data_IF_229825339912
#
_entry.id   IF_229825339912
#
_cell.length_a   1.000
_cell.length_b   1.000
_cell.length_c   1.000
_cell.angle_alpha   90.00
_cell.angle_beta   90.00
_cell.angle_gamma   90.00
#
_symmetry.space_group_name_H-M   'P 1'
#
loop_
_entity.id
_entity.type
_entity.pdbx_description
1 polymer ?
#
# COMPACT_ATOMS: atom_id res chain seq x y z
N UNK A 1 2.01 -7.99 0.90
CA UNK A 1 2.12 -7.92 -0.42
C UNK A 1 0.91 -8.13 -0.64
N UNK A 2 -0.05 -8.97 -0.54
CA UNK A 2 -1.33 -9.46 -0.78
C UNK A 2 -2.66 -8.07 -0.43
N UNK A 3 -2.40 -7.07 0.31
CA UNK A 3 -2.60 -5.70 0.80
C UNK A 3 -2.89 -4.68 -0.61
N UNK A 4 -1.85 -4.70 -1.13
CA UNK A 4 -1.88 -4.04 -2.44
C UNK A 4 -2.15 -4.71 -3.60
N UNK A 5 -2.52 -6.04 -3.87
CA UNK A 5 -3.54 -6.93 -4.56
C UNK A 5 -4.78 -6.52 -4.51
N UNK A 6 -5.37 -6.43 -3.44
CA UNK A 6 -6.80 -5.95 -3.09
C UNK A 6 -6.78 -4.32 -3.45
N UNK A 7 -6.25 -3.92 -3.26
CA UNK A 7 -6.22 -2.26 -3.40
C UNK A 7 -6.43 -2.15 -4.59
N UNK A 8 -5.09 -2.31 -5.76
CA UNK A 8 -5.35 -2.85 -7.51
C UNK A 8 -6.98 -3.14 -7.84
N UNK A 9 -7.57 -4.25 -7.05
CA UNK A 9 -8.93 -5.29 -7.93
C UNK A 9 -9.49 -4.43 -7.24
N UNK A 10 -9.59 -3.61 -6.35
CA UNK A 10 -11.00 -2.95 -5.72
C UNK A 10 -10.57 -1.31 -6.05
N UNK A 11 -9.68 -0.56 -7.10
CA UNK A 11 -9.98 0.44 -7.67
C UNK A 11 -10.76 0.42 -8.29
N UNK A 12 -11.60 0.15 -9.39
CA UNK A 12 -12.69 0.26 -9.98
C UNK A 12 -13.43 0.05 -9.42
N UNK A 13 -14.32 -0.60 -8.35
CA UNK A 13 -15.07 -0.57 -7.50
C UNK A 13 -14.94 0.75 -6.73
N UNK A 14 -14.15 1.12 -6.14
CA UNK A 14 -13.82 2.68 -5.57
C UNK A 14 -14.12 3.88 -6.32
N UNK A 15 -13.91 4.05 -7.60
CA UNK A 15 -13.78 4.63 -8.65
C UNK A 15 -15.74 4.77 -9.10
N UNK A 16 -16.45 3.79 -8.48
CA UNK A 16 -17.75 3.67 -9.36
C UNK A 16 -17.38 3.15 -10.77
N UNK A 17 -16.70 2.66 -11.27
CA UNK A 17 -16.77 2.15 -12.78
C UNK A 17 -17.20 0.66 -12.97
N UNK A 18 -17.48 0.22 -11.57
CA UNK A 18 -18.11 -1.42 -11.39
C UNK A 18 -18.76 -1.44 -9.95
N UNK A 19 -19.64 -2.48 -10.08
CA UNK A 19 -20.42 -2.52 -8.71
C UNK A 19 -19.80 -3.78 -7.98
N UNK A 20 -18.86 -5.19 -8.84
CA UNK A 20 -18.14 -5.53 -8.57
C UNK A 20 -16.56 -5.96 -8.81
N UNK A 21 -15.20 -6.34 -8.28
CA UNK A 21 -13.90 -6.37 -8.69
C UNK A 21 -14.10 -7.42 -10.29
N UNK A 22 -15.20 -7.75 -10.31
CA UNK A 22 -15.01 -9.59 -11.27
C UNK A 22 -15.33 -9.01 -12.53
N UNK A 23 -16.21 -7.55 -12.70
CA UNK A 23 -16.46 -7.18 -13.63
C UNK A 23 -15.83 -6.27 -14.24
N UNK A 24 -14.41 -5.35 -13.67
CA UNK A 24 -13.52 -5.07 -14.19
C UNK A 24 -12.67 -5.64 -15.20
N UNK A 25 -12.59 -5.86 -16.72
CA UNK A 25 -11.63 -6.88 -17.56
C UNK A 25 -10.15 -6.82 -17.44
N UNK A 26 -9.82 -5.68 -16.52
CA UNK A 26 -8.23 -4.76 -16.87
C UNK A 26 -7.75 -5.79 -15.21
N UNK A 27 -8.36 -6.18 -14.75
CA UNK A 27 -7.57 -6.65 -13.54
C UNK A 27 -7.01 -8.26 -13.47
N UNK A 28 -5.76 -8.84 -12.59
CA UNK A 28 -5.97 -9.91 -12.68
C UNK A 28 -7.01 -10.86 -11.97
N UNK A 29 -8.39 -10.04 -11.24
CA UNK A 29 -9.19 -10.85 -10.21
C UNK A 29 -9.52 -11.77 -10.67
N UNK A 30 -9.78 -11.77 -12.13
CA UNK A 30 -10.86 -13.14 -12.74
C UNK A 30 -9.71 -14.29 -12.79
N UNK A 31 -8.08 -14.43 -12.66
CA UNK A 31 -7.05 -15.39 -12.67
C UNK A 31 -7.09 -15.84 -11.25
N UNK A 32 -6.90 -14.75 -10.25
CA UNK A 32 -6.43 -15.09 -9.19
C UNK A 32 -7.82 -15.61 -8.43
N UNK A 33 -8.78 -14.68 -8.32
CA UNK A 33 -10.07 -15.56 -7.68
C UNK A 33 -11.33 -16.53 -8.35
N UNK A 34 -11.25 -16.19 -9.99
CA UNK A 34 -12.38 -17.07 -10.80
C UNK A 34 -11.98 -17.85 -11.35
N UNK A 35 -10.52 -18.25 -11.47
CA UNK A 35 -9.39 -19.65 -12.44
C UNK A 35 -9.41 -19.57 -13.83
N UNK A 36 -9.85 -17.80 -13.97
CA UNK A 36 -9.88 -17.90 -15.03
C UNK A 36 -8.37 -17.88 -15.52
N UNK A 37 -8.09 -18.66 -16.78
CA UNK A 37 -6.73 -18.45 -17.16
C UNK A 37 -6.30 -16.87 -17.96
N UNK A 38 -5.06 -16.76 -18.12
CA UNK A 38 -4.81 -15.10 -18.44
C UNK A 38 -3.20 -15.49 -18.69
N UNK A 39 -2.98 -15.59 -20.05
CA UNK A 39 -1.28 -15.96 -20.47
C UNK A 39 -0.66 -14.68 -19.85
N UNK A 40 -0.81 -13.73 -19.57
CA UNK A 40 0.03 -11.96 -19.05
C UNK A 40 -0.22 -12.29 -17.63
N UNK A 41 -0.49 -13.13 -17.25
CA UNK A 41 -0.64 -13.18 -15.57
C UNK A 41 0.60 -14.64 -15.30
N UNK A 42 1.17 -13.63 -14.26
CA UNK A 42 2.51 -14.55 -13.58
C UNK A 42 2.02 -14.81 -12.33
N UNK A 43 2.00 -16.09 -11.29
CA UNK A 43 1.12 -15.52 -10.11
C UNK A 43 2.22 -15.53 -9.06
N UNK A 44 2.26 -15.05 -8.25
CA UNK A 44 3.22 -13.76 -7.33
C UNK A 44 3.44 -15.31 -6.23
N UNK A 45 4.60 -15.54 -5.47
CA UNK A 45 4.50 -16.24 -4.75
C UNK A 45 3.87 -16.15 -3.25
N UNK A 46 3.51 -15.12 -3.00
CA UNK A 46 2.37 -14.69 -1.92
C UNK A 46 1.15 -15.29 -1.89
N UNK A 47 0.85 -15.15 -3.33
CA UNK A 47 -0.26 -15.40 -3.61
C UNK A 47 -0.71 -17.05 -3.67
N UNK A 48 0.43 -17.49 -4.39
CA UNK A 48 0.61 -19.38 -4.26
C UNK A 48 0.72 -19.95 -2.82
N UNK A 49 1.09 -18.94 -1.80
CA UNK A 49 1.41 -19.25 -0.30
C UNK A 49 -0.69 -19.58 0.24
N UNK A 50 -1.27 -19.08 -0.24
CA UNK A 50 -2.14 -18.68 0.11
C UNK A 50 -3.21 -20.20 0.90
N UNK A 51 -2.89 -21.04 0.00
CA UNK A 51 -3.17 -22.88 -0.85
C UNK A 51 -1.89 -23.66 -1.54
N UNK A 52 -2.41 -24.78 -0.98
CA UNK A 52 -1.40 -25.56 -1.93
C UNK A 52 -2.07 -25.97 -3.49
N UNK A 53 -3.79 -26.28 -2.90
CA UNK A 53 -4.68 -26.70 -4.46
C UNK A 53 -5.28 -25.03 -5.05
N UNK A 54 -5.38 -24.81 -6.28
CA UNK A 54 -6.08 -23.75 -6.84
C UNK A 54 -7.19 -23.14 -6.38
N UNK A 55 -8.26 -24.49 -5.91
CA UNK A 55 -10.05 -24.01 -5.68
C UNK A 55 -9.47 -23.59 -4.42
N UNK A 56 -9.18 -24.11 -3.51
CA UNK A 56 -8.87 -23.27 -2.14
C UNK A 56 -7.93 -21.86 -1.98
N UNK A 57 -6.94 -21.88 -3.12
CA UNK A 57 -6.24 -20.81 -2.90
C UNK A 57 -6.91 -19.76 -3.40
N UNK A 58 -7.81 -19.96 -4.77
CA UNK A 58 -8.84 -18.67 -5.18
C UNK A 58 -10.21 -18.51 -4.09
N UNK A 59 -11.07 -19.63 -3.42
CA UNK A 59 -11.56 -19.30 -2.29
C UNK A 59 -10.94 -18.52 -1.33
N UNK A 60 -9.45 -18.63 -0.23
CA UNK A 60 -8.50 -18.11 0.65
C UNK A 60 -8.61 -16.59 -0.18
N UNK A 61 -8.14 -16.26 -1.30
CA UNK A 61 -8.43 -15.31 -1.95
C UNK A 61 -9.62 -14.33 -1.70
N UNK A 62 -11.02 -15.00 -2.28
CA UNK A 62 -11.57 -14.49 -2.56
C UNK A 62 -12.25 -13.71 -0.98
N UNK A 63 -11.61 -14.63 0.06
CA UNK A 63 -12.21 -14.37 1.71
C UNK A 63 -11.33 -13.70 2.05
N UNK A 64 -10.60 -12.58 1.09
CA UNK A 64 -9.73 -11.56 1.41
C UNK A 64 -10.59 -10.27 1.35
N UNK A 65 -11.80 -10.15 0.33
CA UNK A 65 -12.23 -8.93 0.05
C UNK A 65 -13.70 -9.05 1.14
N UNK A 66 -13.80 -10.03 2.01
CA UNK A 66 -14.69 -9.76 2.77
C UNK A 66 -14.98 -8.59 3.99
N UNK A 67 -13.62 -8.98 4.34
CA UNK A 67 -13.44 -7.42 5.22
C UNK A 67 -12.79 -6.25 4.33
N UNK A 68 -13.10 -4.73 4.14
CA UNK A 68 -12.96 -3.66 3.89
C UNK A 68 -11.32 -3.44 4.47
N UNK A 69 -10.25 -2.61 3.30
CA UNK A 69 -9.07 -2.46 3.78
C UNK A 69 -9.56 -1.08 4.69
N UNK A 70 -8.69 -0.53 5.86
CA UNK A 70 -8.91 0.74 7.01
C UNK A 70 -8.58 1.39 5.89
N UNK A 71 -9.27 3.08 6.20
CA UNK A 71 -8.56 4.01 5.38
C UNK A 71 -7.56 4.55 6.01
N UNK A 72 -6.88 4.03 7.13
CA UNK A 72 -5.67 4.26 7.04
C UNK A 72 -4.25 3.77 6.10
N UNK A 73 -5.16 2.38 5.68
CA UNK A 73 -3.97 1.42 4.72
C UNK A 73 -4.04 1.92 3.65
N UNK A 74 -5.40 2.82 2.94
CA UNK A 74 -5.33 3.51 1.38
C UNK A 74 -4.48 4.25 1.56
N UNK A 75 -4.57 5.38 2.77
CA UNK A 75 -3.91 6.35 2.46
C UNK A 75 -2.89 6.16 2.32
N UNK A 76 -2.02 5.21 3.46
CA UNK A 76 -0.84 5.21 3.13
C UNK A 76 -0.11 4.52 2.00
N UNK A 77 -1.28 3.84 1.31
CA UNK A 77 -0.55 3.40 0.03
C UNK A 77 -0.67 4.29 -0.92
N UNK A 78 -1.78 5.36 -0.99
CA UNK A 78 -2.01 6.39 -2.10
C UNK A 78 -1.04 7.14 -1.74
N UNK A 79 -0.36 7.69 -0.75
CA UNK A 79 0.50 8.66 -0.17
C UNK A 79 2.17 7.84 -0.57
N UNK A 80 2.34 7.06 -0.28
CA UNK A 80 3.64 6.53 -0.67
C UNK A 80 3.65 5.99 -2.58
N UNK A 81 2.48 6.22 -3.06
CA UNK A 81 2.04 5.89 -4.68
C UNK A 81 2.73 7.18 -5.34
N UNK A 82 1.95 8.10 -4.75
CA UNK A 82 2.02 9.45 -5.46
C UNK A 82 2.85 10.33 -5.08
N UNK A 83 4.32 10.14 -4.05
CA UNK A 83 5.66 10.56 -3.46
C UNK A 83 7.03 10.07 -3.90
N UNK A 84 6.29 8.48 -4.78
CA UNK A 84 7.25 8.10 -4.81
C UNK A 84 8.30 7.93 -3.26
N UNK A 85 7.28 7.20 -2.08
CA UNK A 85 8.08 6.74 -0.89
C UNK A 85 7.87 5.66 -0.95
N UNK A 86 8.63 4.84 0.49
CA UNK A 86 8.93 3.50 0.83
C UNK A 86 7.16 3.22 1.37
N UNK A 87 6.58 2.48 0.94
CA UNK A 87 5.22 1.51 1.76
C UNK A 87 5.95 0.72 2.75
N UNK A 88 5.56 0.74 4.12
CA UNK A 88 6.21 -0.51 4.85
C UNK A 88 6.11 0.05 6.45
N UNK A 89 6.83 -0.86 7.02
CA UNK A 89 7.09 -0.48 8.72
C UNK A 89 7.97 0.84 8.67
N UNK A 90 8.13 0.86 10.02
CA UNK A 90 9.38 2.52 9.94
C UNK A 90 10.60 1.75 10.18
N UNK A 91 10.72 0.76 10.83
CA UNK A 91 11.98 -0.37 10.67
C UNK A 91 12.03 -0.37 9.11
N UNK A 92 11.22 -1.07 8.20
CA UNK A 92 11.34 -1.54 6.80
C UNK A 92 12.03 0.40 6.38
N UNK A 93 10.83 1.14 6.59
CA UNK A 93 11.64 2.27 5.89
C UNK A 93 12.79 2.58 6.27
N UNK A 94 13.68 2.84 7.78
CA UNK A 94 14.69 3.20 7.75
C UNK A 94 16.04 2.15 7.13
N UNK A 95 15.58 0.93 7.05
CA UNK A 95 16.84 0.16 6.58
C UNK A 95 16.86 0.23 4.82
N UNK A 96 15.85 0.59 3.90
CA UNK A 96 15.80 0.97 2.89
C UNK A 96 16.29 2.45 2.35
N UNK A 97 16.31 3.49 3.50
CA UNK A 97 17.12 4.39 3.37
C UNK A 97 18.59 4.52 3.23
N UNK A 98 19.01 3.57 4.72
CA UNK A 98 20.33 3.29 4.43
C UNK A 98 20.60 2.75 3.13
N UNK A 99 20.18 1.40 2.80
CA UNK A 99 20.64 1.12 1.42
C UNK A 99 20.75 1.75 0.22
N UNK A 100 20.01 2.93 0.30
CA UNK A 100 19.78 3.41 -1.35
C UNK A 100 20.04 4.95 -1.02
N UNK A 101 20.67 5.33 0.19
CA UNK A 101 21.24 6.74 0.43
C UNK A 101 20.41 7.91 -0.05
N UNK A 102 19.21 7.52 0.02
CA UNK A 102 18.69 8.77 -0.06
C UNK A 102 17.38 8.41 0.76
N UNK A 103 16.93 9.75 0.95
CA UNK A 103 15.56 10.05 1.45
C UNK A 103 14.24 8.97 0.93
N UNK A 104 13.61 9.04 1.95
CA UNK A 104 12.64 7.73 1.81
C UNK A 104 10.88 8.16 2.20
N UNK A 105 10.94 8.78 3.06
CA UNK A 105 10.17 9.77 4.14
C UNK A 105 9.93 10.93 3.75
N UNK A 106 8.68 11.19 4.03
CA UNK A 106 9.11 13.20 3.90
C UNK A 106 9.67 13.78 4.92
N UNK A 107 10.54 15.10 5.07
CA UNK A 107 10.68 15.61 6.06
C UNK A 107 9.52 16.53 6.58
N UNK A 108 9.97 16.27 8.25
CA UNK A 108 8.67 17.09 9.08
C UNK A 108 8.74 18.58 8.54
N UNK A 109 7.69 18.91 8.06
CA UNK A 109 7.07 20.29 7.43
C UNK A 109 6.93 21.18 8.86
N UNK A 110 7.38 22.28 8.74
CA UNK A 110 7.32 23.60 9.69
C UNK A 110 8.15 22.62 10.36
N UNK A 111 9.00 24.32 11.04
CA UNK A 111 10.20 24.64 12.30
C UNK A 111 9.30 24.85 13.17
N UNK A 112 10.27 24.37 14.00
CA UNK A 112 9.57 24.72 15.51
C UNK A 112 10.12 26.24 16.19
N UNK A 113 9.81 27.07 14.96
CA UNK A 113 10.17 28.39 15.02
C UNK A 113 9.06 29.40 15.65
N UNK A 114 8.13 28.61 15.90
CA UNK A 114 7.29 29.38 16.61
C UNK A 114 6.95 28.52 17.69
N UNK A 115 7.21 27.96 18.70
CA UNK A 115 7.40 26.79 19.42
C UNK A 115 8.19 28.11 20.47
N UNK A 116 7.30 27.94 21.99
CA UNK A 116 7.78 28.80 23.19
C UNK A 116 9.37 28.35 23.14
N UNK A 117 9.74 26.99 23.32
CA UNK A 117 11.14 26.65 23.68
C UNK A 117 12.51 27.21 22.55
N UNK A 118 12.11 27.42 20.82
CA UNK A 118 12.51 27.94 20.20
C UNK A 118 12.70 29.38 20.36
N UNK A 119 11.72 29.83 20.54
CA UNK A 119 11.41 31.65 21.37
C UNK A 119 12.64 31.63 22.71
N UNK A 120 12.61 30.87 23.28
CA UNK A 120 13.64 31.12 24.60
C UNK A 120 14.69 30.87 23.79
N UNK A 121 14.88 29.64 23.18
CA UNK A 121 16.65 29.58 22.86
C UNK A 121 17.42 31.11 22.36
N UNK A 122 16.55 31.33 21.46
CA UNK A 122 17.28 32.74 20.67
C UNK A 122 17.15 33.42 21.38
N UNK A 123 16.16 33.48 22.24
CA UNK A 123 16.26 34.91 23.36
C UNK A 123 18.03 34.82 24.14
N UNK A 124 18.22 33.37 24.43
CA UNK A 124 19.12 33.19 25.86
C UNK A 124 20.69 33.45 24.90
N UNK A 125 20.44 33.10 23.14
CA UNK A 125 21.60 32.98 22.29
C UNK A 125 21.76 34.16 21.12
N UNK A 126 20.72 35.47 21.73
CA UNK A 126 21.47 36.35 20.69
C UNK A 126 21.84 37.77 21.50
N UNK A 127 23.34 37.93 20.96
CA UNK A 127 24.02 38.71 21.04
C UNK A 127 23.49 39.66 20.06
#
# INVERSE_FOLDING_TARGET
>A
MLTCYRYIELNPVRAGMVEHAADYPWSSYRFNALGQDNVLVVPHDEYLKLADNAQERQLTYRALFNNHLSEKTLSDIRDATNKAWVLGSSHFKEKIEQQLNRRISPAIKGGDRKSAAYRERVRINGV
#
